data_IF_118049535072
#
_entry.id   IF_118049535072
#
_cell.length_a   1.000
_cell.length_b   1.000
_cell.length_c   1.000
_cell.angle_alpha   90.00
_cell.angle_beta   90.00
_cell.angle_gamma   90.00
#
_symmetry.space_group_name_H-M   'P 1'
#
loop_
_entity.id
_entity.type
_entity.pdbx_description
1 polymer ?
#
# COMPACT_ATOMS: atom_id res chain seq x y z
N UNK A 1 -24.62 -15.02 1.35
CA UNK A 1 -23.95 -14.03 2.46
C UNK A 1 -22.31 -14.53 2.80
N UNK A 2 -21.46 -13.88 2.75
CA UNK A 2 -20.25 -13.88 2.35
C UNK A 2 -19.59 -13.56 0.58
N UNK A 3 -19.14 -12.76 0.61
CA UNK A 3 -18.16 -11.31 1.17
C UNK A 3 -17.46 -10.77 -0.04
N UNK A 4 -18.15 -9.82 -0.27
CA UNK A 4 -17.54 -8.59 -1.37
C UNK A 4 -16.51 -8.19 -0.35
N UNK A 5 -16.42 -8.12 0.60
CA UNK A 5 -15.48 -7.09 1.63
C UNK A 5 -14.11 -7.34 1.42
N UNK A 6 -13.82 -8.67 0.80
CA UNK A 6 -12.23 -9.12 0.16
C UNK A 6 -11.78 -8.60 -0.94
N UNK A 7 -12.19 -7.86 -1.97
CA UNK A 7 -11.83 -7.99 -3.71
C UNK A 7 -11.54 -6.51 -3.45
N UNK A 8 -11.81 -5.53 -2.39
CA UNK A 8 -11.44 -4.03 -2.19
C UNK A 8 -9.96 -3.82 -1.87
N UNK A 9 -9.36 -4.36 -1.07
CA UNK A 9 -8.21 -4.25 -0.76
C UNK A 9 -7.27 -4.15 -2.02
N UNK A 10 -7.01 -5.49 -2.91
CA UNK A 10 -6.71 -5.51 -3.75
C UNK A 10 -5.79 -4.04 -5.49
N UNK A 11 -7.24 -3.15 -5.16
CA UNK A 11 -7.58 -2.20 -5.93
C UNK A 11 -7.40 -0.91 -5.41
N UNK A 12 -7.60 -0.76 -4.05
CA UNK A 12 -7.27 0.41 -3.40
C UNK A 12 -5.55 0.76 -3.28
N UNK A 13 -5.82 2.04 -4.48
CA UNK A 13 -3.95 1.99 -4.11
C UNK A 13 -3.65 3.01 -3.27
N UNK A 14 -4.88 4.01 -2.64
CA UNK A 14 -4.76 4.72 -1.60
C UNK A 14 -4.36 3.75 -0.07
N UNK A 15 -5.27 2.67 -0.20
CA UNK A 15 -4.94 1.75 0.98
C UNK A 15 -3.69 1.24 0.85
N UNK A 16 -3.05 0.54 0.04
CA UNK A 16 -1.59 -0.11 -0.30
C UNK A 16 -0.39 1.13 0.57
N UNK A 17 -0.54 2.19 -0.29
CA UNK A 17 -0.11 3.28 0.09
C UNK A 17 -0.39 3.71 1.65
N UNK A 18 -1.53 3.84 2.16
CA UNK A 18 -1.63 3.79 3.76
C UNK A 18 -1.22 2.53 4.68
N UNK A 19 -1.24 1.33 3.85
CA UNK A 19 -0.65 0.42 4.61
C UNK A 19 0.79 -0.12 4.51
N UNK A 20 2.15 0.69 3.68
CA UNK A 20 2.85 0.35 3.17
C UNK A 20 3.28 1.99 4.36
N UNK A 21 3.22 3.27 4.72
CA UNK A 21 3.40 3.68 5.10
C UNK A 21 2.98 3.59 6.54
N UNK A 22 2.43 2.46 7.10
CA UNK A 22 2.10 2.57 8.60
C UNK A 22 3.40 1.55 8.85
N UNK A 23 2.99 0.72 7.78
CA UNK A 23 4.38 -0.46 8.39
C UNK A 23 5.77 0.20 8.59
N UNK A 24 6.16 1.11 7.74
CA UNK A 24 7.29 2.19 7.45
C UNK A 24 7.67 2.18 8.78
N UNK A 25 6.68 3.43 9.69
CA UNK A 25 6.55 4.25 10.82
C UNK A 25 6.37 2.99 11.91
N UNK A 26 6.04 2.12 11.81
CA UNK A 26 6.49 0.92 13.01
C UNK A 26 7.84 0.13 13.08
N UNK A 27 7.99 0.18 11.89
CA UNK A 27 9.77 -0.45 12.12
C UNK A 27 10.71 0.61 12.12
N UNK A 28 10.57 1.84 12.45
CA UNK A 28 11.38 2.94 12.83
C UNK A 28 11.51 2.63 14.24
N UNK A 29 12.40 2.98 14.35
CA UNK A 29 13.79 2.96 16.04
C UNK A 29 14.05 4.57 16.12
N UNK A 30 14.03 4.94 17.00
CA UNK A 30 13.07 4.94 18.30
C UNK A 30 11.59 5.03 17.77
N UNK A 31 10.14 4.26 18.19
CA UNK A 31 9.13 4.49 17.81
C UNK A 31 8.20 5.75 18.18
N UNK A 32 7.62 5.97 17.39
CA UNK A 32 7.36 7.59 17.82
C UNK A 32 6.77 7.78 19.35
N UNK A 33 6.72 8.89 19.75
CA UNK A 33 6.41 8.84 21.46
C UNK A 33 5.40 10.22 21.60
N UNK A 34 5.22 10.69 20.46
CA UNK A 34 4.11 11.92 20.14
C UNK A 34 3.61 11.80 19.28
N UNK A 35 2.61 12.25 19.15
CA UNK A 35 1.26 12.37 17.98
C UNK A 35 1.74 13.75 16.66
N UNK A 36 2.92 14.17 17.47
CA UNK A 36 3.89 14.96 16.51
C UNK A 36 4.99 14.34 15.61
N UNK A 37 5.47 13.59 16.31
CA UNK A 37 6.55 12.59 16.38
C UNK A 37 5.95 11.44 15.29
N UNK A 38 5.10 11.07 15.43
CA UNK A 38 3.99 10.00 14.32
C UNK A 38 3.50 11.12 13.15
N UNK A 39 3.47 12.03 13.09
CA UNK A 39 3.17 13.19 11.96
C UNK A 39 4.39 13.27 11.10
N UNK A 40 5.51 13.25 12.01
CA UNK A 40 6.83 13.63 11.05
C UNK A 40 7.85 12.66 10.78
N UNK A 41 6.92 11.16 11.42
CA UNK A 41 8.05 9.72 10.84
C UNK A 41 6.98 9.45 9.53
N UNK A 42 5.24 9.94 9.30
CA UNK A 42 4.54 9.39 7.97
C UNK A 42 5.48 10.30 6.93
N UNK A 43 5.23 11.92 7.48
CA UNK A 43 5.87 12.80 6.24
C UNK A 43 7.20 11.96 5.82
N UNK A 44 8.24 12.19 6.39
CA UNK A 44 9.42 11.39 6.20
C UNK A 44 9.51 10.06 5.54
N UNK A 45 8.88 9.27 5.69
CA UNK A 45 8.51 8.01 5.00
C UNK A 45 7.75 7.99 3.76
N UNK A 46 6.79 9.27 3.59
CA UNK A 46 6.39 9.56 2.63
C UNK A 46 7.45 10.13 1.57
N UNK A 47 8.38 10.66 1.79
CA UNK A 47 9.58 11.50 1.16
C UNK A 47 10.34 10.64 0.85
N UNK A 48 10.78 9.58 1.61
CA UNK A 48 11.31 9.07 1.22
C UNK A 48 10.86 7.67 0.40
N UNK A 49 9.63 7.82 0.28
CA UNK A 49 8.67 6.05 -0.50
C UNK A 49 8.03 7.27 -2.03
N UNK A 50 8.33 8.47 -1.87
CA UNK A 50 7.78 9.24 -3.41
C UNK A 50 8.84 8.93 -4.18
N UNK A 51 10.07 8.58 -4.30
CA UNK A 51 11.53 9.12 -5.40
C UNK A 51 10.97 7.67 -6.25
N UNK A 52 10.91 6.27 -5.60
CA UNK A 52 10.96 5.51 -6.40
C UNK A 52 9.40 5.00 -6.51
N UNK A 53 8.49 5.10 -6.21
CA UNK A 53 7.25 4.55 -6.38
C UNK A 53 6.40 5.95 -7.39
N UNK A 54 6.61 6.91 -7.29
CA UNK A 54 6.33 7.91 -8.29
C UNK A 54 6.17 7.50 -10.41
N UNK A 55 6.97 6.19 -9.99
CA UNK A 55 6.65 5.49 -11.29
C UNK A 55 5.72 4.26 -11.38
N UNK A 56 5.68 4.01 -10.26
CA UNK A 56 4.61 2.49 -9.77
C UNK A 56 3.46 2.56 -9.80
N UNK A 57 2.24 3.20 -9.43
CA UNK A 57 0.84 2.74 -9.23
C UNK A 57 0.76 2.69 -11.35
N UNK A 58 0.87 3.80 -11.90
CA UNK A 58 0.72 3.38 -13.37
C UNK A 58 0.91 2.78 -14.16
N UNK A 59 2.61 2.17 -13.76
CA UNK A 59 3.06 1.54 -14.37
C UNK A 59 2.85 -0.08 -13.75
N UNK A 60 2.41 -0.43 -12.42
CA UNK A 60 2.20 -1.96 -12.08
C UNK A 60 0.70 -2.35 -12.58
N UNK A 61 0.04 -1.23 -12.58
CA UNK A 61 -1.41 -1.25 -13.01
C UNK A 61 -1.71 -2.71 -13.64
N UNK A 62 -1.11 -2.28 -14.82
CA UNK A 62 -1.43 -3.47 -16.19
C UNK A 62 -0.88 -4.54 -15.34
N UNK A 63 0.44 -4.55 -14.49
CA UNK A 63 0.86 -6.26 -14.33
C UNK A 63 -0.29 -6.47 -13.01
N UNK A 64 -0.99 -5.82 -11.83
CA UNK A 64 -1.36 -6.20 -11.23
C UNK A 64 -2.94 -6.44 -11.98
N UNK A 65 -3.96 -5.78 -12.80
CA UNK A 65 -4.53 -6.65 -13.55
C UNK A 65 -4.25 -8.00 -14.72
N UNK A 66 -3.21 -8.18 -14.90
CA UNK A 66 -2.78 -9.65 -15.80
C UNK A 66 -2.71 -10.53 -14.15
N UNK A 67 -1.93 -9.95 -13.74
CA UNK A 67 -2.34 -11.20 -12.39
C UNK A 67 -3.90 -11.52 -11.90
N UNK A 68 -4.26 -10.70 -11.93
CA UNK A 68 -5.95 -11.01 -11.51
C UNK A 68 -6.61 -11.32 -12.76
N UNK A 69 -6.04 -11.27 -13.95
CA UNK A 69 -7.13 -11.85 -14.91
C UNK A 69 -6.68 -13.09 -14.95
N UNK A 70 -5.56 -13.75 -14.48
CA UNK A 70 -4.69 -14.80 -14.65
C UNK A 70 -5.70 -15.78 -13.24
N UNK A 71 -5.34 -14.61 -11.92
CA UNK A 71 -6.49 -15.75 -10.97
C UNK A 71 -7.73 -15.85 -11.06
N UNK A 72 -8.23 -14.97 -11.83
CA UNK A 72 -9.82 -15.78 -12.63
C UNK A 72 -9.99 -16.69 -13.18
N UNK A 73 -8.81 -16.90 -14.12
CA UNK A 73 -9.01 -18.25 -15.13
C UNK A 73 -8.84 -19.68 -14.79
N UNK A 74 -8.74 -19.76 -13.20
CA UNK A 74 -8.27 -21.28 -13.37
C UNK A 74 -10.19 -21.95 -12.58
N UNK A 75 -10.47 -22.89 -13.39
CA UNK A 75 -11.76 -23.35 -12.95
C UNK A 75 -10.96 -24.20 -12.14
N UNK A 76 -12.01 -24.72 -11.08
CA UNK A 76 -12.30 -25.39 -10.34
C UNK A 76 -12.15 -27.15 -10.93
#
# INVERSE_FOLDING_TARGET
HLTISHLAPEMNIIEDIRNALLHAVEKRSPPPRTPMDLLTALQDSWCEFSPGYRQTPVESMPCRFASLLRARGSPT
#
